data_IF_290615015078
#
_entry.id   IF_290615015078
#
_cell.length_a   1.000
_cell.length_b   1.000
_cell.length_c   1.000
_cell.angle_alpha   90.00
_cell.angle_beta   90.00
_cell.angle_gamma   90.00
#
_symmetry.space_group_name_H-M   'P 1'
#
loop_
_entity.id
_entity.type
_entity.pdbx_description
1 polymer ?
#
# COMPACT_ATOMS: atom_id res chain seq x y z
N UNK A 1 7.98 1.92 3.22
CA UNK A 1 7.89 3.28 2.02
C UNK A 1 6.82 4.44 2.84
N UNK A 2 7.09 5.53 2.81
CA UNK A 2 6.38 6.66 2.83
C UNK A 2 4.53 6.43 2.73
N UNK A 3 3.95 6.68 3.44
CA UNK A 3 2.15 6.69 3.34
C UNK A 3 2.34 7.95 2.33
N UNK A 4 1.11 7.53 1.23
CA UNK A 4 0.69 8.85 0.37
C UNK A 4 -0.93 8.85 0.92
N UNK A 5 -1.28 10.18 0.46
CA UNK A 5 -2.49 10.53 0.56
C UNK A 5 -2.96 11.45 -0.55
N UNK A 6 -4.33 11.50 -0.72
CA UNK A 6 -4.84 12.23 -1.38
C UNK A 6 -6.22 13.13 -1.70
N UNK A 7 -6.10 14.12 -1.80
CA UNK A 7 -6.90 15.39 -1.35
C UNK A 7 -7.88 15.18 -2.59
N UNK A 8 -8.94 15.27 -2.42
CA UNK A 8 -10.52 15.61 -3.25
C UNK A 8 -11.41 17.14 -2.80
N UNK A 9 -11.41 17.65 -3.49
CA UNK A 9 -12.34 19.03 -3.64
C UNK A 9 -13.54 18.24 -4.52
N UNK A 10 -15.01 18.18 -3.91
CA UNK A 10 -15.80 17.12 -4.68
C UNK A 10 -15.37 16.32 -5.46
N UNK A 11 -15.18 16.35 -7.20
CA UNK A 11 -14.87 15.70 -8.08
C UNK A 11 -13.47 15.62 -8.39
N UNK A 12 -12.86 16.78 -7.73
CA UNK A 12 -11.84 17.27 -8.49
C UNK A 12 -10.52 17.15 -7.40
N UNK A 13 -9.10 16.29 -8.07
CA UNK A 13 -8.03 16.42 -7.05
C UNK A 13 -7.18 17.22 -7.03
N UNK A 14 -7.25 17.35 -5.22
CA UNK A 14 -6.42 18.84 -5.32
C UNK A 14 -4.77 18.53 -5.07
N UNK A 15 -4.23 18.15 -4.59
CA UNK A 15 -3.03 16.95 -4.05
C UNK A 15 -2.67 15.45 -3.98
N UNK A 16 -1.98 15.42 -4.29
CA UNK A 16 -1.39 13.81 -3.87
C UNK A 16 -0.19 13.87 -3.56
N UNK A 17 0.51 13.25 -2.01
CA UNK A 17 1.84 13.31 -1.76
C UNK A 17 1.74 12.88 -0.15
N UNK A 18 2.83 13.13 0.13
CA UNK A 18 3.21 12.97 1.87
C UNK A 18 2.12 13.73 2.55
N UNK A 19 1.50 13.29 3.91
CA UNK A 19 0.90 13.56 4.76
C UNK A 19 1.05 15.40 5.15
N UNK A 20 2.33 15.33 5.19
CA UNK A 20 2.64 17.19 5.57
C UNK A 20 2.12 17.93 4.76
N UNK A 21 2.40 17.30 3.15
CA UNK A 21 2.68 18.44 2.20
C UNK A 21 0.97 18.52 2.15
N UNK A 22 -0.09 17.74 2.10
CA UNK A 22 -1.37 17.67 1.50
C UNK A 22 -2.37 18.29 2.30
N UNK A 23 -1.70 18.32 3.61
CA UNK A 23 -2.30 19.42 5.27
C UNK A 23 -2.10 20.35 4.60
N UNK A 24 -0.75 21.08 4.11
CA UNK A 24 -0.44 22.40 4.48
C UNK A 24 -1.38 22.96 2.85
N UNK A 25 -1.38 22.07 1.93
CA UNK A 25 -2.19 22.13 0.91
C UNK A 25 -3.59 22.46 1.18
N UNK A 26 -4.66 21.42 1.90
CA UNK A 26 -5.59 21.66 2.12
C UNK A 26 -6.42 22.79 3.24
N UNK A 27 -5.14 22.48 3.95
CA UNK A 27 -5.20 24.08 4.85
C UNK A 27 -5.44 25.51 4.49
N UNK A 28 -4.72 25.69 3.17
CA UNK A 28 -4.80 27.01 2.57
C UNK A 28 -6.20 27.21 1.94
N UNK A 29 -6.27 25.78 0.71
CA UNK A 29 -7.80 26.16 0.61
C UNK A 29 -9.15 25.92 1.22
N UNK A 30 -9.03 25.40 2.65
CA UNK A 30 -10.40 25.11 3.64
C UNK A 30 -10.53 26.68 4.21
N UNK A 31 -10.23 27.39 3.81
CA UNK A 31 -10.31 28.71 4.55
C UNK A 31 -11.58 29.34 3.78
N UNK A 32 -11.78 28.98 2.40
CA UNK A 32 -12.91 29.68 2.14
C UNK A 32 -13.11 28.24 0.55
N UNK A 33 -13.67 26.81 1.42
CA UNK A 33 -14.45 25.72 0.65
C UNK A 33 -15.45 25.99 -0.29
N UNK A 34 -15.47 26.10 -1.82
CA UNK A 34 -16.72 25.88 -2.65
C UNK A 34 -17.53 24.72 -2.50
N UNK A 35 -16.76 23.70 -1.93
CA UNK A 35 -17.03 22.43 -1.90
C UNK A 35 -16.15 21.52 -0.63
N UNK A 36 -17.05 20.38 -0.32
CA UNK A 36 -16.28 19.33 0.61
C UNK A 36 -15.34 18.90 0.17
N UNK A 37 -14.08 18.18 1.14
CA UNK A 37 -12.51 18.11 1.08
C UNK A 37 -12.48 16.90 2.03
N UNK A 38 -12.06 15.86 1.19
CA UNK A 38 -12.42 14.30 1.91
C UNK A 38 -10.39 14.03 1.75
N UNK A 39 -9.87 13.68 1.92
CA UNK A 39 -8.46 13.26 2.22
C UNK A 39 -8.41 11.72 2.06
N UNK A 40 -7.75 11.44 1.81
CA UNK A 40 -7.57 9.56 1.35
C UNK A 40 -6.52 8.93 1.67
N UNK A 41 -5.90 7.73 1.93
CA UNK A 41 -4.94 7.09 2.51
C UNK A 41 -4.72 6.00 1.17
N UNK A 42 -3.90 6.59 0.12
CA UNK A 42 -3.80 5.47 -1.23
C UNK A 42 -3.76 4.15 -0.90
N UNK A 43 -2.88 3.95 0.03
CA UNK A 43 -2.74 2.27 0.35
C UNK A 43 -4.05 1.88 0.98
N UNK A 44 -5.11 1.92 1.56
CA UNK A 44 -6.11 1.41 1.90
C UNK A 44 -7.51 1.99 1.47
N UNK A 45 -7.87 2.99 0.47
CA UNK A 45 -8.51 3.92 0.00
C UNK A 45 -9.31 4.36 0.93
N UNK A 46 -8.70 4.52 2.74
CA UNK A 46 -10.43 5.25 3.48
C UNK A 46 -10.17 6.78 3.14
N UNK A 47 -10.99 6.91 3.89
CA UNK A 47 -10.94 8.98 4.34
C UNK A 47 -10.42 9.07 5.43
N UNK A 48 -9.81 10.12 5.37
CA UNK A 48 -8.57 10.19 7.33
C UNK A 48 -9.40 11.90 7.18
N UNK A 49 -9.33 12.32 8.20
CA UNK A 49 -9.55 13.42 8.82
C UNK A 49 -7.69 13.94 9.50
N UNK A 50 -7.91 15.25 8.83
CA UNK A 50 -6.43 16.25 9.51
C UNK A 50 -6.90 16.89 9.80
N UNK A 51 -5.54 17.07 11.58
CA UNK A 51 -6.06 17.86 12.61
C UNK A 51 -5.20 19.49 11.93
N UNK A 52 -6.18 20.15 11.19
CA UNK A 52 -5.51 20.99 10.59
C UNK A 52 -5.10 22.76 11.12
N UNK A 53 -5.97 22.79 12.54
CA UNK A 53 -5.90 23.89 13.53
C UNK A 53 -4.45 24.15 14.11
N UNK A 54 -4.21 25.38 14.29
CA UNK A 54 -2.96 25.87 14.77
C UNK A 54 -2.52 26.47 13.59
N UNK A 55 -1.14 26.34 14.21
CA UNK A 55 0.01 27.12 12.80
C UNK A 55 0.47 26.16 12.54
N UNK A 56 1.30 26.28 10.92
CA UNK A 56 1.68 25.23 10.21
C UNK A 56 2.65 24.05 10.88
N UNK A 57 3.51 24.68 11.72
CA UNK A 57 4.38 24.06 12.63
C UNK A 57 4.14 23.05 13.40
N UNK A 58 3.07 23.26 14.41
CA UNK A 58 2.04 22.23 15.09
C UNK A 58 1.25 21.02 13.80
N UNK A 59 0.28 21.63 13.00
CA UNK A 59 0.09 20.44 12.16
C UNK A 59 0.84 19.17 11.63
N UNK A 60 1.92 19.83 11.36
CA UNK A 60 3.30 18.60 10.91
C UNK A 60 3.56 18.03 12.39
N UNK A 61 3.72 18.33 13.43
CA UNK A 61 4.30 17.69 14.52
C UNK A 61 3.24 17.16 14.74
N UNK A 62 1.86 16.99 14.65
CA UNK A 62 0.58 16.14 15.07
C UNK A 62 0.80 15.40 14.07
N UNK A 63 1.02 15.77 12.94
CA UNK A 63 0.85 13.97 11.20
C UNK A 63 1.80 12.67 11.63
N UNK A 64 3.28 13.66 12.29
CA UNK A 64 4.27 13.09 12.45
C UNK A 64 4.31 12.00 13.66
N UNK A 65 2.47 12.18 14.69
CA UNK A 65 2.43 11.25 15.40
C UNK A 65 1.75 10.24 14.73
N UNK A 66 0.65 10.83 13.60
CA UNK A 66 0.26 9.52 12.98
C UNK A 66 0.95 8.61 12.06
N UNK A 67 1.98 8.94 11.40
CA UNK A 67 3.18 7.70 10.63
C UNK A 67 3.99 7.69 11.65
N UNK A 68 3.74 6.28 12.37
CA UNK A 68 4.80 6.48 13.43
C UNK A 68 5.97 5.99 12.29
N UNK A 69 6.83 6.40 12.64
CA UNK A 69 8.38 6.23 12.37
C UNK A 69 8.65 4.99 11.78
N UNK A 70 9.14 4.31 10.99
CA UNK A 70 9.90 2.69 10.43
C UNK A 70 10.38 2.50 12.07
N UNK A 71 9.79 1.56 12.31
CA UNK A 71 10.85 0.89 13.22
C UNK A 71 11.74 0.39 13.38
N UNK A 72 12.68 1.54 13.66
CA UNK A 72 13.86 0.82 13.55
C UNK A 72 14.07 0.14 14.79
N UNK A 73 14.04 -1.34 14.33
CA UNK A 73 14.25 -2.39 15.35
C UNK A 73 15.77 -1.81 16.19
N UNK A 74 15.74 -1.77 17.27
CA UNK A 74 16.29 -1.31 18.10
C UNK A 74 17.40 -2.41 18.62
N UNK A 75 18.74 -1.92 17.57
CA UNK A 75 19.59 -3.04 17.81
C UNK A 75 20.38 -2.72 19.32
N UNK A 76 20.34 -3.75 19.83
CA UNK A 76 21.18 -3.49 21.62
C UNK A 76 22.25 -3.26 21.17
N UNK A 77 23.21 -2.09 21.58
CA UNK A 77 24.47 -1.97 21.58
C UNK A 77 25.24 -3.19 21.21
N UNK A 78 25.99 -3.26 20.56
CA UNK A 78 27.25 -4.27 20.18
C UNK A 78 28.89 -3.92 20.56
N UNK A 79 29.12 -4.24 21.68
CA UNK A 79 30.69 -4.24 21.88
C UNK A 79 31.19 -4.29 20.41
N UNK A 80 32.49 -3.66 20.09
CA UNK A 80 33.05 -4.38 19.51
C UNK A 80 34.14 -5.32 19.28
N UNK A 81 33.63 -6.23 18.26
CA UNK A 81 34.14 -7.93 18.26
C UNK A 81 34.70 -7.79 16.37
N UNK A 82 36.28 -7.40 16.17
CA UNK A 82 37.23 -7.94 15.83
C UNK A 82 36.82 -8.09 14.05
N UNK A 83 37.55 -8.00 13.25
CA UNK A 83 37.86 -8.09 11.80
C UNK A 83 37.53 -9.72 11.27
N UNK A 84 36.64 -10.03 10.86
CA UNK A 84 36.86 -11.31 9.87
C UNK A 84 35.20 -11.87 9.47
N UNK A 85 35.01 -11.79 8.37
CA UNK A 85 33.89 -12.72 7.27
C UNK A 85 32.39 -12.32 8.23
N UNK A 86 31.88 -11.38 6.94
CA UNK A 86 30.70 -11.22 6.98
C UNK A 86 29.88 -12.92 7.01
N UNK A 87 29.21 -12.36 8.61
CA UNK A 87 27.78 -13.59 9.18
C UNK A 87 27.11 -13.22 8.13
N UNK A 88 26.78 -14.31 7.42
CA UNK A 88 25.44 -14.28 6.70
C UNK A 88 24.21 -14.88 8.21
N UNK A 89 23.37 -13.98 8.62
CA UNK A 89 22.89 -14.47 10.15
C UNK A 89 22.06 -15.64 9.90
N UNK A 90 22.32 -16.67 9.13
CA UNK A 90 21.46 -17.68 9.47
C UNK A 90 21.38 -18.76 11.14
N UNK A 91 19.82 -18.69 10.84
CA UNK A 91 19.82 -19.44 12.95
C UNK A 91 19.45 -20.88 12.03
N UNK A 92 20.39 -21.96 12.62
CA UNK A 92 19.50 -23.42 12.28
C UNK A 92 18.55 -23.48 13.38
N UNK A 93 17.11 -24.37 12.83
CA UNK A 93 16.43 -24.82 13.73
C UNK A 93 15.99 -26.10 12.78
N UNK A 94 15.35 -26.45 13.66
CA UNK A 94 14.56 -28.60 13.11
C UNK A 94 13.81 -28.19 12.05
N UNK A 95 13.62 -28.87 11.10
CA UNK A 95 12.05 -29.03 10.11
C UNK A 95 12.18 -30.38 9.89
N UNK A 96 10.67 -30.98 10.11
CA UNK A 96 10.21 -32.79 9.53
C UNK A 96 9.66 -32.66 8.02
N UNK A 97 10.09 -33.45 7.36
CA UNK A 97 9.58 -32.99 6.14
C UNK A 97 9.58 -34.91 5.54
N UNK A 98 8.58 -34.99 4.39
CA UNK A 98 8.06 -36.55 4.44
C UNK A 98 9.50 -37.15 3.65
N UNK A 99 9.95 -38.26 3.45
CA UNK A 99 11.02 -39.02 2.76
C UNK A 99 11.30 -38.46 1.08
N UNK A 100 9.89 -38.68 0.73
CA UNK A 100 10.29 -37.86 -0.77
C UNK A 100 10.62 -36.84 -0.96
N UNK A 101 10.37 -35.57 -0.10
CA UNK A 101 11.01 -34.49 -0.19
C UNK A 101 12.35 -33.94 0.23
N UNK A 102 12.97 -34.87 0.92
CA UNK A 102 14.08 -35.36 1.27
C UNK A 102 15.56 -35.57 0.26
N UNK A 103 14.32 -36.15 -0.70
CA UNK A 103 14.86 -37.19 -1.67
C UNK A 103 15.46 -36.03 -2.85
N UNK A 104 13.92 -35.44 -2.94
CA UNK A 104 13.88 -33.89 -4.27
C UNK A 104 14.92 -32.54 -3.53
N UNK A 105 15.04 -32.86 -2.13
CA UNK A 105 16.00 -31.63 -1.64
C UNK A 105 17.59 -32.18 -1.83
N UNK A 106 17.60 -33.53 -1.78
CA UNK A 106 18.89 -34.10 -1.61
C UNK A 106 19.61 -33.61 -3.45
N UNK A 107 18.81 -33.43 -4.57
CA UNK A 107 19.03 -33.59 -5.95
C UNK A 107 19.30 -32.08 -6.26
N UNK A 108 18.92 -31.01 -5.41
CA UNK A 108 18.85 -29.78 -5.57
C UNK A 108 20.78 -29.40 -5.70
N UNK A 109 20.83 -28.31 -6.51
CA UNK A 109 22.15 -28.01 -6.56
C UNK A 109 22.07 -26.68 -5.59
N UNK A 110 23.10 -26.91 -4.90
CA UNK A 110 23.71 -25.80 -3.60
C UNK A 110 22.86 -27.21 -1.87
N UNK A 111 22.22 -28.15 -1.95
CA UNK A 111 21.60 -28.53 -1.20
C UNK A 111 20.73 -28.00 -0.54
N UNK A 112 19.89 -28.89 0.28
CA UNK A 112 18.61 -29.00 0.53
C UNK A 112 18.19 -27.46 1.41
N UNK A 113 19.24 -26.67 2.15
CA UNK A 113 18.93 -25.36 2.82
C UNK A 113 18.77 -24.07 1.79
N UNK A 114 19.37 -23.98 0.29
CA UNK A 114 19.27 -23.50 -0.41
C UNK A 114 18.31 -23.44 -1.16
N UNK A 115 17.84 -24.72 -1.65
CA UNK A 115 16.79 -24.91 -2.05
C UNK A 115 15.37 -24.81 -1.33
N UNK A 116 15.74 -24.96 0.21
CA UNK A 116 14.20 -24.20 0.91
C UNK A 116 14.27 -23.06 1.41
N UNK A 117 15.64 -22.33 1.46
CA UNK A 117 15.35 -21.14 0.91
C UNK A 117 14.74 -20.28 0.05
N UNK A 118 15.41 -20.60 -0.80
CA UNK A 118 14.24 -20.35 -2.42
C UNK A 118 12.67 -20.46 -2.27
N UNK A 119 12.10 -22.06 -2.73
CA UNK A 119 11.23 -22.03 -2.12
C UNK A 119 10.25 -21.18 -1.06
N UNK A 120 10.73 -20.66 0.17
CA UNK A 120 9.80 -19.38 1.21
C UNK A 120 9.99 -18.43 0.66
N UNK A 121 11.09 -17.72 0.36
CA UNK A 121 11.46 -16.53 -0.76
C UNK A 121 10.55 -16.74 -1.26
N UNK A 122 10.21 -17.22 -2.66
CA UNK A 122 8.98 -17.70 -3.73
C UNK A 122 8.05 -17.76 -3.07
N UNK A 123 7.09 -18.42 -2.37
CA UNK A 123 6.50 -18.48 -1.60
C UNK A 123 6.19 -17.28 -0.96
N UNK A 124 7.05 -16.75 -0.12
CA UNK A 124 6.29 -15.12 0.33
C UNK A 124 6.33 -14.03 -0.36
N UNK A 125 7.11 -14.26 -1.59
CA UNK A 125 6.87 -13.12 -2.69
C UNK A 125 5.45 -13.54 -3.76
N UNK A 126 5.17 -15.04 -3.73
CA UNK A 126 3.68 -15.07 -4.36
C UNK A 126 2.67 -14.67 -3.28
N UNK A 127 3.02 -15.28 -2.15
CA UNK A 127 1.58 -14.33 -0.92
C UNK A 127 1.73 -13.01 -0.78
N UNK A 128 2.99 -12.24 -1.03
CA UNK A 128 3.09 -10.65 -0.92
C UNK A 128 2.01 -10.13 -1.64
N UNK A 129 2.49 -10.91 -3.74
CA UNK A 129 2.15 -10.25 -4.64
C UNK A 129 0.50 -11.03 -4.61
N UNK A 130 -0.08 -11.49 -4.25
CA UNK A 130 -1.54 -11.76 -3.99
C UNK A 130 -2.46 -10.93 -2.86
N UNK A 131 -1.72 -11.16 -1.45
CA UNK A 131 -1.56 -9.70 -0.48
C UNK A 131 -1.92 -8.28 -1.17
N UNK A 132 -0.93 -7.98 -2.11
CA UNK A 132 -0.95 -6.30 -2.55
C UNK A 132 -1.63 -6.54 -3.37
N UNK A 133 -2.13 -7.49 -4.19
CA UNK A 133 -3.37 -7.06 -5.22
C UNK A 133 -4.77 -7.15 -4.81
N UNK A 134 -4.81 -7.70 -3.07
CA UNK A 134 -6.30 -7.42 -2.37
C UNK A 134 -6.53 -6.80 -2.20
N UNK A 135 -5.16 -6.04 -1.28
CA UNK A 135 -5.05 -4.17 -0.78
C UNK A 135 -5.45 -3.49 -1.59
N UNK A 136 -4.62 -3.76 -2.91
CA UNK A 136 -5.08 -2.94 -4.27
C UNK A 136 -6.77 -2.52 -4.24
N UNK A 137 -7.43 -3.92 -4.64
CA UNK A 137 -8.30 -3.96 -4.73
C UNK A 137 -9.89 -3.52 -4.12
N UNK A 138 -8.87 -3.55 -2.40
CA UNK A 138 -10.21 -2.98 -1.60
C UNK A 138 -9.19 -1.56 -1.54
N UNK A 139 -8.78 -1.01 -1.59
CA UNK A 139 -8.24 0.55 -1.71
C UNK A 139 -9.21 1.21 -2.60
N UNK A 140 -8.74 0.39 -4.29
CA UNK A 140 -9.65 0.95 -4.99
C UNK A 140 -11.15 0.93 -4.74
N UNK A 141 -11.96 -0.18 -4.14
CA UNK A 141 -13.21 -0.10 -3.63
C UNK A 141 -13.90 0.47 -2.47
N UNK A 142 -12.79 0.82 -1.80
CA UNK A 142 -12.86 1.75 -0.70
C UNK A 142 -13.32 3.70 -0.97
N UNK A 143 -12.04 3.54 -1.85
CA UNK A 143 -12.48 4.86 -2.22
C UNK A 143 -14.04 5.65 -3.46
N UNK A 144 -13.66 4.02 -4.34
CA UNK A 144 -14.38 4.31 -5.39
C UNK A 144 -15.73 4.19 -5.18
N UNK A 145 -16.33 3.94 -3.49
CA UNK A 145 -17.46 4.04 -2.75
C UNK A 145 -18.16 4.66 -2.26
N UNK A 146 -17.20 5.83 -1.54
CA UNK A 146 -17.36 6.93 -1.28
C UNK A 146 -17.41 7.99 -2.01
N UNK A 147 -16.69 8.05 -3.64
CA UNK A 147 -16.31 9.42 -4.61
C UNK A 147 -17.66 9.06 -5.34
N UNK A 148 -17.72 7.74 -5.86
CA UNK A 148 -18.64 7.24 -7.09
C UNK A 148 -19.91 6.22 -6.86
N UNK A 149 -19.83 6.20 -5.40
CA UNK A 149 -21.21 5.04 -5.15
C UNK A 149 -22.82 5.75 -5.52
N UNK A 150 -22.89 6.81 -6.03
CA UNK A 150 -24.26 7.14 -6.82
C UNK A 150 -23.74 7.23 -8.30
N UNK A 151 -22.35 7.00 -8.59
CA UNK A 151 -22.24 7.05 -10.20
C UNK A 151 -22.84 6.15 -10.85
N UNK A 152 -23.40 6.25 -12.20
CA UNK A 152 -23.91 5.05 -13.19
C UNK A 152 -22.83 3.76 -12.98
N UNK A 153 -23.40 2.31 -13.59
CA UNK A 153 -22.59 1.08 -13.64
C UNK A 153 -21.54 0.61 -12.60
N UNK A 154 -21.44 1.51 -11.13
CA UNK A 154 -20.83 1.42 -9.84
C UNK A 154 -20.70 -0.29 -9.89
N UNK A 155 -22.15 -0.72 -9.79
CA UNK A 155 -22.03 -2.02 -8.69
C UNK A 155 -21.97 -3.43 -10.18
N UNK A 156 -21.61 -2.91 -11.15
CA UNK A 156 -20.89 -3.89 -11.89
C UNK A 156 -19.44 -3.40 -12.47
N UNK A 157 -19.18 -2.11 -11.86
CA UNK A 157 -17.83 -1.98 -11.61
C UNK A 157 -16.97 -2.54 -10.62
N UNK A 158 -17.99 -2.78 -9.86
CA UNK A 158 -17.26 -3.54 -8.68
C UNK A 158 -16.96 -4.67 -8.60
N UNK A 159 -18.35 -5.35 -9.54
CA UNK A 159 -17.80 -6.73 -9.68
C UNK A 159 -16.99 -7.43 -10.70
N UNK A 160 -16.81 -6.37 -11.47
CA UNK A 160 -15.29 -5.95 -12.53
C UNK A 160 -14.13 -5.81 -11.82
N UNK A 161 -13.87 -5.33 -10.93
CA UNK A 161 -12.86 -4.94 -9.91
C UNK A 161 -12.59 -5.99 -9.13
N UNK A 162 -13.79 -7.16 -8.41
CA UNK A 162 -13.11 -7.54 -7.39
C UNK A 162 -13.01 -9.42 -8.61
N UNK A 163 -13.52 -8.93 -9.61
CA UNK A 163 -13.23 -10.07 -10.76
C UNK A 163 -11.64 -10.14 -11.18
N UNK A 164 -11.26 -9.39 -11.36
CA UNK A 164 -9.91 -8.81 -12.26
C UNK A 164 -10.25 -8.87 -13.25
N UNK A 165 -11.31 -7.98 -13.83
CA UNK A 165 -11.72 -8.03 -15.15
C UNK A 165 -11.23 -6.66 -15.78
N UNK A 166 -10.11 -5.96 -15.96
CA UNK A 166 -9.44 -4.71 -16.10
C UNK A 166 -10.21 -3.78 -17.48
N UNK A 167 -10.38 -4.55 -18.75
CA UNK A 167 -10.65 -3.94 -19.54
C UNK A 167 -12.50 -3.92 -19.27
N UNK A 168 -13.17 -5.00 -19.17
CA UNK A 168 -14.24 -4.33 -18.51
C UNK A 168 -14.48 -3.46 -17.57
N UNK A 169 -13.94 -3.51 -16.55
CA UNK A 169 -13.75 -2.52 -15.35
C UNK A 169 -13.79 -0.70 -16.06
N UNK A 170 -12.47 -0.75 -16.43
CA UNK A 170 -12.29 0.21 -17.34
C UNK A 170 -13.10 0.79 -18.21
N UNK A 171 -13.62 0.13 -18.92
CA UNK A 171 -14.98 0.44 -19.73
C UNK A 171 -16.07 0.76 -18.64
N UNK A 172 -16.61 0.56 -17.50
CA UNK A 172 -17.65 1.00 -16.89
C UNK A 172 -17.33 2.21 -15.78
N UNK A 173 -16.33 2.32 -16.29
CA UNK A 173 -16.25 3.22 -15.38
C UNK A 173 -15.63 4.77 -16.43
N UNK A 174 -15.72 4.42 -17.52
CA UNK A 174 -15.10 5.25 -18.52
C UNK A 174 -15.81 6.72 -18.54
N UNK A 175 -16.98 6.94 -18.68
CA UNK A 175 -17.60 8.28 -18.43
C UNK A 175 -17.77 8.76 -17.27
N UNK A 176 -16.95 8.30 -16.01
CA UNK A 176 -16.70 8.90 -14.39
C UNK A 176 -15.82 10.30 -14.32
N UNK A 177 -16.24 11.00 -13.80
CA UNK A 177 -15.21 12.22 -13.83
C UNK A 177 -13.69 11.68 -13.72
N UNK A 178 -12.82 12.35 -14.57
CA UNK A 178 -11.36 12.06 -14.82
C UNK A 178 -10.64 11.90 -13.52
N UNK A 179 -10.71 12.55 -12.77
CA UNK A 179 -9.83 12.73 -11.47
C UNK A 179 -10.01 11.47 -10.26
N UNK A 180 -11.20 11.49 -10.46
CA UNK A 180 -12.21 10.15 -9.61
C UNK A 180 -11.53 8.68 -11.00
N UNK A 181 -11.86 8.78 -11.85
CA UNK A 181 -11.46 7.59 -12.86
C UNK A 181 -9.95 7.22 -12.88
N UNK A 182 -8.88 8.05 -12.92
CA UNK A 182 -7.65 7.88 -12.96
C UNK A 182 -6.95 7.74 -11.11
N UNK A 183 -7.51 8.12 -10.31
CA UNK A 183 -7.53 7.45 -8.89
C UNK A 183 -7.74 6.26 -9.16
N UNK A 184 -8.83 5.79 -8.98
CA UNK A 184 -9.48 4.17 -8.99
C UNK A 184 -8.40 3.55 -9.69
N UNK A 185 -8.15 3.56 -11.41
CA UNK A 185 -6.88 3.41 -12.04
C UNK A 185 -5.58 2.80 -11.45
N UNK A 186 -5.13 3.96 -10.65
CA UNK A 186 -4.12 4.44 -10.36
C UNK A 186 -4.08 3.26 -9.26
N UNK A 187 -5.05 3.25 -7.96
CA UNK A 187 -5.10 2.29 -6.37
C UNK A 187 -5.08 0.72 -7.09
N UNK A 188 -6.44 0.71 -8.01
CA UNK A 188 -6.55 -0.89 -8.60
C UNK A 188 -4.83 -1.76 -9.48
N UNK A 189 -4.20 -0.69 -9.63
CA UNK A 189 -2.93 -1.07 -11.05
C UNK A 189 -1.98 -0.54 -11.04
N UNK A 190 -1.56 -0.09 -9.95
CA UNK A 190 -0.22 1.18 -10.17
C UNK A 190 1.13 0.18 -9.29
N UNK A 191 0.83 -1.33 -8.77
CA UNK A 191 2.02 -2.06 -8.58
C UNK A 191 2.04 -3.20 -9.99
N UNK A 192 1.22 -2.92 -11.09
CA UNK A 192 1.98 -3.69 -12.39
C UNK A 192 2.18 -3.17 -13.19
N UNK A 193 3.72 -2.04 -13.13
CA UNK A 193 4.44 -1.55 -13.55
C UNK A 193 5.67 -1.92 -13.79
#
# INVERSE_FOLDING_TARGET
MQKIFTAFQGQRRLVSGPAGEVALVVKRVATRPDEPIIIFEDGTGRSIDFDLRGGDREVLARLAKLVPPPVEESTPPSEPRGRGRPKLGVVAREVTLLPRHWEWLGTQPGGASVALRKLVDEARRASGDKGRERQARDAAYHFMSTMAGNLPQFEEASRALFADDRRRFTGLIADWPVDIRDHIVKLAYSDRA
#
